data_IF_376018168763
#
_entry.id   IF_376018168763
#
_cell.length_a   1.000
_cell.length_b   1.000
_cell.length_c   1.000
_cell.angle_alpha   90.00
_cell.angle_beta   90.00
_cell.angle_gamma   90.00
#
_symmetry.space_group_name_H-M   'P 1'
#
loop_
_entity.id
_entity.type
_entity.pdbx_description
1 polymer ?
#
# COMPACT_ATOMS: atom_id res chain seq x y z
N UNK A 1 3.88 1.52 -26.10
CA UNK A 1 3.46 1.30 -25.06
C UNK A 1 2.58 1.79 -24.49
N UNK A 2 1.64 1.21 -24.07
CA UNK A 2 0.93 2.17 -23.05
C UNK A 2 1.59 2.27 -21.61
N UNK A 3 1.48 3.27 -21.29
CA UNK A 3 1.92 3.46 -20.02
C UNK A 3 0.57 3.09 -18.64
N UNK A 4 1.34 2.13 -17.79
CA UNK A 4 -0.11 1.83 -16.60
C UNK A 4 0.57 2.21 -15.43
N UNK A 5 1.21 3.59 -15.25
CA UNK A 5 1.29 4.36 -14.22
C UNK A 5 2.14 5.12 -14.91
N UNK A 6 0.99 6.27 -14.70
CA UNK A 6 2.14 7.96 -15.62
C UNK A 6 1.92 9.12 -14.64
N UNK A 7 2.76 9.38 -13.94
CA UNK A 7 2.79 10.88 -13.12
C UNK A 7 3.12 12.03 -13.83
N UNK A 8 2.45 12.85 -14.05
CA UNK A 8 2.67 14.09 -15.27
C UNK A 8 2.61 15.74 -13.82
N UNK A 9 4.01 15.93 -14.26
CA UNK A 9 4.20 17.08 -13.06
C UNK A 9 4.15 17.45 -11.94
N UNK A 10 3.81 16.25 -11.18
CA UNK A 10 2.95 16.27 -9.20
C UNK A 10 4.01 16.98 -9.17
N UNK A 11 3.24 18.02 -8.00
CA UNK A 11 3.63 18.87 -6.97
C UNK A 11 2.98 18.78 -5.62
N UNK A 12 3.55 18.60 -4.84
CA UNK A 12 2.52 18.30 -3.50
C UNK A 12 3.35 19.12 -2.64
N UNK A 13 2.36 20.08 -1.52
CA UNK A 13 2.77 21.32 -1.20
C UNK A 13 2.08 21.04 0.14
N UNK A 14 2.53 21.08 1.29
CA UNK A 14 2.26 21.32 2.73
C UNK A 14 1.65 22.34 3.38
N UNK A 15 0.97 22.62 3.66
CA UNK A 15 0.18 23.90 4.16
C UNK A 15 0.54 23.64 5.69
N UNK A 16 1.98 24.56 6.49
CA UNK A 16 1.77 24.32 7.70
C UNK A 16 0.97 25.82 8.06
N UNK A 17 1.17 25.99 9.72
CA UNK A 17 0.87 26.98 10.30
C UNK A 17 2.09 27.83 10.22
N UNK A 18 3.25 27.31 10.20
CA UNK A 18 4.72 27.89 10.06
C UNK A 18 5.07 28.56 8.32
N UNK A 19 4.00 28.05 7.14
CA UNK A 19 4.13 28.50 5.70
C UNK A 19 4.39 27.39 5.28
N UNK A 20 4.22 26.91 3.10
CA UNK A 20 3.88 26.21 3.14
C UNK A 20 5.09 25.60 2.59
N UNK A 21 5.35 24.40 2.55
CA UNK A 21 6.12 23.67 2.45
C UNK A 21 6.00 22.67 1.04
N UNK A 22 6.65 22.89 -0.01
CA UNK A 22 6.82 22.27 -1.01
C UNK A 22 7.75 21.01 -0.92
N UNK A 23 7.38 19.50 -1.04
CA UNK A 23 7.77 18.67 -1.01
C UNK A 23 7.79 18.06 -2.14
N UNK A 24 7.42 17.92 -2.80
CA UNK A 24 7.72 17.40 -4.82
C UNK A 24 7.19 18.13 -5.53
N UNK A 25 8.25 18.51 -6.45
CA UNK A 25 7.83 19.59 -7.52
C UNK A 25 8.26 19.02 -8.35
N UNK A 26 6.80 19.17 -9.33
CA UNK A 26 7.16 19.29 -10.60
C UNK A 26 7.47 17.65 -11.11
N UNK A 27 7.28 16.46 -10.70
CA UNK A 27 7.89 15.57 -10.61
C UNK A 27 7.17 14.31 -11.80
N UNK A 28 8.12 14.11 -12.96
CA UNK A 28 7.23 13.54 -13.97
C UNK A 28 7.94 11.80 -13.99
N UNK A 29 7.35 10.76 -14.05
CA UNK A 29 7.92 9.47 -14.27
C UNK A 29 6.82 8.58 -15.11
N UNK A 30 6.99 7.37 -15.55
CA UNK A 30 6.51 6.04 -16.38
C UNK A 30 6.67 5.30 -15.53
N UNK A 31 5.11 4.11 -15.72
CA UNK A 31 5.62 2.63 -15.29
C UNK A 31 4.94 2.23 -16.56
N UNK A 32 5.53 1.21 -17.17
CA UNK A 32 5.02 0.55 -18.54
C UNK A 32 4.37 -0.99 -17.30
N UNK A 33 3.50 -2.01 -17.91
CA UNK A 33 3.10 -3.18 -17.74
C UNK A 33 4.44 -4.07 -17.50
N UNK A 34 4.54 -4.38 -15.98
CA UNK A 34 5.70 -5.66 -15.82
C UNK A 34 7.25 -5.08 -15.99
N UNK A 35 7.55 -3.23 -15.69
CA UNK A 35 8.28 -2.65 -15.70
C UNK A 35 8.26 -2.36 -13.80
N UNK A 36 9.60 -2.30 -14.02
CA UNK A 36 10.29 -2.46 -12.27
C UNK A 36 10.78 -1.09 -12.23
N UNK A 37 10.34 0.04 -11.52
CA UNK A 37 10.76 1.53 -11.68
C UNK A 37 11.58 1.64 -10.28
N UNK A 38 12.94 2.30 -10.12
CA UNK A 38 13.68 2.52 -8.81
C UNK A 38 13.68 3.76 -8.79
N UNK A 39 12.77 4.66 -7.68
CA UNK A 39 13.33 6.01 -7.17
C UNK A 39 13.82 6.26 -6.13
N UNK A 40 14.85 7.13 -6.50
CA UNK A 40 16.25 7.07 -5.71
C UNK A 40 16.56 8.58 -5.39
N UNK A 41 17.09 8.64 -4.23
CA UNK A 41 17.45 9.95 -3.82
C UNK A 41 17.86 9.87 -2.15
N UNK A 42 17.77 11.12 -1.38
CA UNK A 42 18.42 10.86 0.15
C UNK A 42 16.53 11.14 1.31
N UNK A 43 17.24 10.88 2.35
CA UNK A 43 16.05 10.80 3.28
C UNK A 43 15.53 12.75 2.88
N UNK A 44 14.09 12.43 2.74
CA UNK A 44 13.45 14.00 2.59
C UNK A 44 13.34 14.42 1.31
N UNK A 45 13.84 13.80 0.18
CA UNK A 45 13.88 14.12 -1.24
C UNK A 45 12.47 13.80 -2.08
N UNK A 46 11.80 13.36 -1.35
CA UNK A 46 9.70 13.34 -1.88
C UNK A 46 9.45 12.16 -2.19
N UNK A 47 10.53 10.47 -1.92
CA UNK A 47 10.23 9.44 -2.71
C UNK A 47 8.76 9.18 -2.25
N UNK A 48 8.22 9.13 -1.11
CA UNK A 48 7.46 8.54 0.12
C UNK A 48 6.81 9.65 0.08
N UNK A 49 6.39 10.62 -0.08
CA UNK A 49 5.28 11.75 -0.44
C UNK A 49 4.77 11.21 -2.16
N UNK A 50 5.55 10.97 -3.05
CA UNK A 50 5.28 10.74 -4.57
C UNK A 50 4.48 9.65 -4.79
N UNK A 51 4.99 8.16 -3.43
CA UNK A 51 3.81 6.97 -3.34
C UNK A 51 2.93 6.94 -3.20
N UNK A 52 2.93 8.06 -2.00
CA UNK A 52 2.08 7.84 -0.68
C UNK A 52 0.73 8.79 -1.56
N UNK A 53 1.19 9.85 -2.50
CA UNK A 53 0.19 10.68 -3.11
C UNK A 53 -0.47 10.24 -4.40
N UNK A 54 -0.26 8.99 -4.70
CA UNK A 54 -0.07 7.98 -5.93
C UNK A 54 -1.68 7.10 -5.81
N UNK A 55 -1.76 7.02 -4.18
CA UNK A 55 -2.75 6.22 -3.48
C UNK A 55 -3.82 7.18 -2.62
N UNK A 56 -3.70 8.66 -2.63
CA UNK A 56 -4.04 9.43 -2.08
C UNK A 56 -4.43 9.43 -0.51
N UNK A 57 -3.43 9.33 -0.39
CA UNK A 57 -2.97 8.82 1.53
C UNK A 57 -2.54 10.03 2.00
N UNK A 58 -2.02 11.46 1.23
CA UNK A 58 -1.75 12.80 2.14
C UNK A 58 -2.52 13.00 2.73
N UNK A 59 -2.26 13.20 4.45
CA UNK A 59 -3.02 14.29 5.06
C UNK A 59 -3.82 15.76 4.20
N UNK A 60 -4.64 15.99 4.69
CA UNK A 60 -5.86 16.99 4.19
C UNK A 60 -5.08 18.12 4.22
N UNK A 61 -3.87 18.77 4.98
CA UNK A 61 -3.15 19.83 4.41
C UNK A 61 -1.73 19.77 3.28
N UNK A 62 -1.81 18.51 2.54
CA UNK A 62 -1.32 18.64 0.97
C UNK A 62 -2.15 18.61 0.12
N UNK A 63 -1.90 19.84 -0.45
CA UNK A 63 -2.13 20.11 -1.55
C UNK A 63 -1.11 19.59 -3.06
N UNK A 64 -1.87 18.86 -3.51
CA UNK A 64 -1.66 18.17 -4.91
C UNK A 64 -2.09 18.95 -6.14
N UNK A 65 -0.94 18.79 -7.15
CA UNK A 65 -1.19 19.58 -8.34
C UNK A 65 -0.45 18.90 -9.17
N UNK A 66 -0.81 18.83 -10.85
CA UNK A 66 -0.27 17.60 -11.63
C UNK A 66 -1.54 16.57 -11.81
N UNK A 67 -1.02 15.56 -12.64
CA UNK A 67 -1.86 14.63 -12.89
C UNK A 67 -0.94 12.83 -12.47
N UNK A 68 -2.24 12.46 -11.71
CA UNK A 68 -1.50 10.91 -11.82
C UNK A 68 -2.58 9.90 -12.66
N UNK A 69 -1.97 9.02 -13.59
CA UNK A 69 -3.11 8.55 -14.19
C UNK A 69 -2.57 6.83 -13.71
N UNK A 70 -3.51 5.91 -13.64
CA UNK A 70 -3.90 4.61 -13.68
C UNK A 70 -4.08 4.13 -14.56
N UNK A 71 -4.03 3.32 -15.43
CA UNK A 71 -4.40 2.51 -16.74
C UNK A 71 -5.18 3.31 -17.52
N UNK A 72 -4.59 4.56 -18.06
CA UNK A 72 -5.13 6.36 -18.55
C UNK A 72 -6.42 6.91 -17.16
N UNK A 73 -6.70 6.17 -15.92
CA UNK A 73 -8.10 6.97 -15.58
C UNK A 73 -6.99 7.81 -14.07
N UNK A 74 -7.82 8.68 -14.42
CA UNK A 74 -6.82 9.65 -13.55
C UNK A 74 -7.15 10.01 -12.05
N UNK A 75 -6.14 9.33 -10.95
CA UNK A 75 -6.19 9.07 -9.85
C UNK A 75 -6.61 10.37 -8.86
N UNK A 76 -7.01 11.22 -9.30
CA UNK A 76 -6.97 12.53 -8.56
C UNK A 76 -8.07 13.34 -8.79
N UNK A 77 -8.95 12.95 -9.85
CA UNK A 77 -10.41 12.86 -10.08
C UNK A 77 -11.18 11.82 -9.66
N UNK A 78 -10.94 10.80 -9.70
CA UNK A 78 -11.69 9.80 -9.49
C UNK A 78 -12.68 10.03 -7.93
N UNK A 79 -13.87 9.37 -8.19
CA UNK A 79 -15.30 9.08 -6.54
C UNK A 79 -13.95 8.60 -5.62
N UNK A 80 -14.02 9.22 -4.76
CA UNK A 80 -13.75 8.17 -3.44
C UNK A 80 -14.39 6.80 -2.88
N UNK A 81 -15.23 6.34 -3.90
CA UNK A 81 -15.78 5.02 -4.08
C UNK A 81 -14.94 4.67 -5.18
N UNK A 82 -14.40 4.59 -6.36
CA UNK A 82 -13.49 4.40 -7.27
C UNK A 82 -12.41 4.40 -6.70
N UNK A 83 -11.42 5.35 -6.21
CA UNK A 83 -10.45 5.06 -5.29
C UNK A 83 -10.19 4.17 -4.21
N UNK A 84 -11.43 3.58 -3.71
CA UNK A 84 -11.26 2.35 -2.53
C UNK A 84 -11.68 1.25 -3.41
N UNK A 85 -11.71 0.88 -4.44
CA UNK A 85 -11.82 -0.34 -5.21
C UNK A 85 -10.08 -0.48 -6.08
N UNK A 86 -9.45 0.81 -6.53
CA UNK A 86 -8.46 0.98 -6.54
C UNK A 86 -7.29 0.19 -5.49
N UNK A 87 -7.83 1.09 -4.61
CA UNK A 87 -6.44 0.82 -3.00
C UNK A 87 -6.76 -0.58 -2.90
N UNK A 88 -5.83 -1.35 -2.26
CA UNK A 88 -5.64 -2.74 -2.26
C UNK A 88 -5.50 -3.72 -3.22
N UNK A 89 -6.41 -3.61 -4.24
CA UNK A 89 -6.91 -4.60 -5.33
C UNK A 89 -6.06 -4.66 -6.59
N UNK A 90 -6.14 -2.79 -7.10
CA UNK A 90 -5.55 -2.52 -8.29
C UNK A 90 -4.12 -2.15 -8.49
N UNK A 91 -3.73 -1.38 -6.99
CA UNK A 91 -2.59 -0.66 -6.45
C UNK A 91 -2.14 -0.86 -5.09
N UNK A 92 -1.21 -1.58 -4.90
CA UNK A 92 -0.87 -1.91 -2.93
C UNK A 92 0.27 -1.12 -2.69
N UNK A 93 0.85 -0.50 -1.32
CA UNK A 93 1.71 -0.26 -1.13
C UNK A 93 2.33 -0.70 0.39
N UNK A 94 3.95 -1.32 0.13
CA UNK A 94 4.58 -1.90 1.26
C UNK A 94 5.03 -0.62 1.78
N UNK A 95 4.50 -0.24 3.12
CA UNK A 95 5.16 0.72 4.15
C UNK A 95 6.44 0.24 4.56
N UNK A 96 7.14 1.24 5.13
CA UNK A 96 8.23 0.86 5.38
C UNK A 96 8.61 0.10 6.92
N UNK A 97 7.57 0.84 7.79
CA UNK A 97 7.44 -0.24 9.39
C UNK A 97 6.16 -0.53 9.01
N UNK A 98 6.45 -2.14 8.33
CA UNK A 98 5.31 -3.10 8.32
C UNK A 98 5.01 -3.27 9.54
N UNK A 99 5.56 -3.18 10.54
CA UNK A 99 4.83 -4.00 12.01
C UNK A 99 3.73 -3.00 12.43
N UNK A 100 3.92 -1.86 12.47
CA UNK A 100 2.48 -0.51 12.33
C UNK A 100 1.12 -1.09 11.43
N UNK A 101 1.94 -1.83 10.05
CA UNK A 101 0.55 -2.16 9.26
C UNK A 101 -0.46 -2.81 9.69
N UNK A 102 -0.50 -3.64 10.95
CA UNK A 102 -1.06 -4.57 11.36
C UNK A 102 -2.07 -3.94 12.41
N UNK A 103 -2.85 -4.45 12.45
CA UNK A 103 -4.05 -4.57 14.21
C UNK A 103 -3.57 -5.43 14.95
N UNK A 104 -2.96 -4.98 16.21
CA UNK A 104 -2.50 -5.90 16.91
C UNK A 104 -3.43 -6.81 17.60
N UNK A 105 -4.60 -6.33 18.09
CA UNK A 105 -5.79 -6.69 18.36
C UNK A 105 -6.66 -7.90 17.24
N UNK A 106 -6.15 -7.96 16.09
CA UNK A 106 -6.84 -8.91 15.29
C UNK A 106 -5.77 -9.70 14.93
N UNK A 107 -6.42 -11.14 14.85
CA UNK A 107 -5.25 -12.38 14.24
C UNK A 107 -4.95 -11.53 12.95
N UNK A 108 -3.92 -12.36 12.06
CA UNK A 108 -3.19 -12.00 10.84
C UNK A 108 -4.30 -12.84 10.15
N UNK A 109 -4.72 -14.04 10.18
CA UNK A 109 -5.71 -14.63 9.26
C UNK A 109 -6.83 -13.59 8.59
N UNK A 110 -7.78 -13.26 10.29
CA UNK A 110 -8.64 -12.66 10.12
C UNK A 110 -8.39 -10.85 9.22
N UNK A 111 -7.47 -10.16 8.93
CA UNK A 111 -6.62 -9.39 8.61
C UNK A 111 -7.04 -9.58 7.01
N UNK A 112 -6.11 -10.72 6.79
CA UNK A 112 -5.88 -10.97 5.16
C UNK A 112 -7.45 -11.39 4.91
N UNK A 113 -8.44 -12.06 5.88
CA UNK A 113 -9.50 -12.62 5.02
C UNK A 113 -10.58 -11.65 5.01
N UNK A 114 -10.61 -10.49 5.56
CA UNK A 114 -11.24 -9.11 5.45
C UNK A 114 -10.95 -8.45 4.04
N UNK A 115 -9.38 -8.28 3.74
CA UNK A 115 -9.09 -7.96 2.30
C UNK A 115 -10.21 -8.82 1.10
N UNK A 116 -9.72 -9.76 1.47
CA UNK A 116 -9.83 -11.32 0.41
C UNK A 116 -11.75 -10.65 0.00
N UNK A 117 -12.40 -11.02 1.32
CA UNK A 117 -13.94 -10.62 0.86
C UNK A 117 -14.49 -9.21 0.44
N UNK A 118 -13.05 -8.69 0.67
CA UNK A 118 -13.78 -6.92 0.46
C UNK A 118 -13.86 -6.90 -1.23
N UNK A 119 -12.47 -7.52 -1.84
CA UNK A 119 -11.63 -7.02 -2.89
C UNK A 119 -12.26 -8.58 -4.15
N UNK A 120 -12.18 -9.28 -3.38
CA UNK A 120 -12.40 -10.81 -4.44
C UNK A 120 -13.32 -11.76 -3.90
N UNK A 121 -14.68 -11.04 -3.26
CA UNK A 121 -16.07 -11.38 -2.43
C UNK A 121 -15.84 -13.25 -2.04
N UNK A 122 -14.80 -13.64 -1.94
CA UNK A 122 -14.43 -14.63 -1.02
C UNK A 122 -14.95 -14.68 0.67
N UNK A 123 -15.70 -15.92 0.96
CA UNK A 123 -16.36 -15.81 2.29
C UNK A 123 -16.18 -17.36 2.77
N UNK A 124 -16.47 -17.82 3.90
CA UNK A 124 -16.32 -19.38 4.33
C UNK A 124 -15.19 -19.97 4.26
N UNK A 125 -14.93 -21.14 3.68
CA UNK A 125 -14.20 -21.91 3.31
C UNK A 125 -13.29 -21.90 2.50
N UNK A 126 -13.95 -21.06 1.51
CA UNK A 126 -12.88 -20.85 -0.04
C UNK A 126 -12.11 -19.72 0.73
N UNK A 127 -12.28 -18.55 1.68
CA UNK A 127 -11.71 -17.56 2.03
C UNK A 127 -11.10 -17.95 3.00
N UNK A 128 -11.18 -19.13 3.85
CA UNK A 128 -10.13 -19.81 4.72
C UNK A 128 -9.29 -20.34 3.93
N UNK A 129 -9.19 -21.12 3.05
CA UNK A 129 -8.49 -22.28 2.29
C UNK A 129 -7.58 -20.85 1.19
N UNK A 130 -7.60 -19.86 1.13
CA UNK A 130 -7.17 -18.58 0.10
C UNK A 130 -5.92 -18.12 1.32
N UNK A 131 -6.71 -17.89 2.38
CA UNK A 131 -5.77 -17.37 3.36
C UNK A 131 -4.34 -18.05 4.06
N UNK A 132 -4.92 -19.66 4.21
CA UNK A 132 -3.41 -20.84 4.00
C UNK A 132 -3.00 -20.54 3.10
N UNK A 133 -3.06 -20.57 2.08
CA UNK A 133 -1.93 -20.47 0.96
C UNK A 133 -1.45 -19.21 0.40
N UNK A 134 -2.11 -17.90 1.16
CA UNK A 134 -1.13 -17.31 1.12
C UNK A 134 -0.07 -17.14 2.46
N UNK A 135 -0.14 -17.46 3.15
CA UNK A 135 0.42 -17.78 4.27
C UNK A 135 1.74 -18.91 4.15
N UNK A 136 1.41 -20.19 3.36
CA UNK A 136 2.32 -20.57 3.37
C UNK A 136 2.73 -20.23 1.72
N UNK A 137 2.47 -19.50 1.06
CA UNK A 137 3.35 -18.64 -0.45
C UNK A 137 4.67 -18.22 0.23
N UNK A 138 3.72 -16.75 1.77
CA UNK A 138 5.01 -16.20 2.08
C UNK A 138 6.25 -17.10 3.55
N UNK A 139 6.29 -18.20 3.21
CA UNK A 139 7.07 -19.25 4.46
C UNK A 139 6.36 -19.34 5.26
N UNK A 140 5.61 -18.59 6.13
CA UNK A 140 4.81 -18.84 7.37
C UNK A 140 4.85 -20.70 7.64
N UNK A 141 5.34 -21.23 8.16
CA UNK A 141 5.25 -22.80 8.97
C UNK A 141 3.89 -22.46 9.63
N UNK A 142 2.96 -23.82 9.51
CA UNK A 142 1.77 -24.08 10.33
C UNK A 142 1.21 -23.16 9.94
N UNK A 143 0.97 -22.53 8.86
CA UNK A 143 -0.60 -21.40 8.81
C UNK A 143 -1.68 -21.91 9.24
N UNK A 144 -1.78 -22.60 9.63
CA UNK A 144 -3.55 -23.22 10.20
C UNK A 144 -2.91 -22.58 12.02
N UNK A 145 -1.74 -22.54 12.93
CA UNK A 145 -1.80 -21.79 14.28
C UNK A 145 -1.79 -20.18 13.79
N UNK A 146 -1.33 -19.72 12.63
CA UNK A 146 -0.99 -18.34 12.42
C UNK A 146 -2.91 -17.96 11.87
N UNK A 147 -3.17 -18.72 11.24
CA UNK A 147 -4.95 -17.85 11.47
C UNK A 147 -5.92 -18.02 12.43
N UNK A 148 -5.49 -19.49 13.68
CA UNK A 148 -5.89 -18.82 14.85
C UNK A 148 -5.71 -18.62 15.91
N UNK A 149 -4.57 -18.49 16.12
CA UNK A 149 -3.27 -18.23 17.60
C UNK A 149 -2.70 -16.59 17.37
N UNK A 150 -1.64 -16.56 15.84
CA UNK A 150 -0.93 -15.17 16.13
C UNK A 150 -1.73 -13.57 15.99
N UNK A 151 -1.25 -13.63 16.84
CA UNK A 151 -1.12 -12.15 16.76
C UNK A 151 -0.22 -11.12 16.47
N UNK A 152 0.01 -9.99 15.97
CA UNK A 152 1.03 -9.58 15.34
C UNK A 152 2.30 -9.27 16.48
N UNK A 153 1.72 -9.97 17.48
CA UNK A 153 2.72 -9.06 18.98
C UNK A 153 3.37 -10.32 19.52
N UNK A 154 2.64 -12.02 19.29
CA UNK A 154 4.10 -12.80 18.85
C UNK A 154 4.58 -13.31 17.59
N UNK A 155 5.69 -12.61 17.51
CA UNK A 155 6.92 -13.24 17.09
C UNK A 155 7.51 -14.39 17.95
N UNK A 156 7.75 -15.34 17.49
CA UNK A 156 8.61 -16.39 18.35
C UNK A 156 9.97 -15.74 17.96
N UNK A 157 10.35 -15.31 19.55
CA UNK A 157 11.83 -14.65 19.28
C UNK A 157 12.42 -16.20 19.21
N UNK A 158 13.38 -16.03 18.13
CA UNK A 158 14.21 -16.93 17.94
C UNK A 158 14.98 -17.22 19.56
N UNK A 159 14.75 -18.83 19.54
CA UNK A 159 15.67 -19.46 20.60
C UNK A 159 16.96 -19.95 19.90
N UNK A 160 17.68 -19.00 19.15
CA UNK A 160 19.06 -19.64 19.22
C UNK A 160 19.68 -19.38 19.98
N UNK A 161 20.43 -20.35 21.24
CA UNK A 161 21.38 -20.41 22.05
C UNK A 161 21.75 -21.67 22.46
N UNK A 162 23.13 -22.21 22.10
CA UNK A 162 23.49 -23.18 22.29
C UNK A 162 24.27 -23.58 21.60
#
# INVERSE_FOLDING_TARGET
MSSLLEIDKLSVTFQLPTGAVTAVKEVSLRIAEGETLALVGESGSGKSVTSTATLRLLPELAQTQGAIRFDGEDLLAVTPRRMRRIRGNDISMIFQEPMTSLNPLHRVGRQIGEVLTKHKGLHGSAKRRRVLDLLEQVGIPEPERGVSTATPTSSPAASASG
#
